data_IF_197188992722
#
_entry.id   IF_197188992722
#
_cell.length_a   1.000
_cell.length_b   1.000
_cell.length_c   1.000
_cell.angle_alpha   90.00
_cell.angle_beta   90.00
_cell.angle_gamma   90.00
#
_symmetry.space_group_name_H-M   'P 1'
#
loop_
_entity.id
_entity.type
_entity.pdbx_description
1 polymer ?
#
# COMPACT_ATOMS: atom_id res chain seq x y z
N UNK A 1 -13.94 1.15 16.58
CA UNK A 1 -14.08 1.11 18.35
C UNK A 1 -13.23 1.83 18.47
N UNK A 2 -13.30 2.08 20.21
CA UNK A 2 -13.20 3.21 21.30
C UNK A 2 -11.60 3.00 21.46
N UNK A 3 -11.18 2.17 21.03
CA UNK A 3 -9.58 1.63 21.56
C UNK A 3 -9.60 0.16 21.71
N UNK A 4 -8.68 -0.05 21.96
CA UNK A 4 -7.65 -1.90 22.12
C UNK A 4 -8.56 -2.57 22.64
N UNK A 5 -9.09 -2.06 24.17
CA UNK A 5 -9.54 -2.21 25.08
C UNK A 5 -11.55 -2.31 24.78
N UNK A 6 -12.02 -1.98 23.95
CA UNK A 6 -13.26 -1.82 23.25
C UNK A 6 -14.16 -3.22 23.44
N UNK A 7 -14.70 -3.54 24.41
CA UNK A 7 -15.49 -4.73 24.27
C UNK A 7 -16.15 -5.03 23.00
N UNK A 8 -16.57 -4.33 22.15
CA UNK A 8 -17.38 -4.80 20.61
C UNK A 8 -16.17 -5.58 20.43
N UNK A 9 -14.66 -5.16 20.43
CA UNK A 9 -14.23 -6.21 19.79
C UNK A 9 -13.50 -7.43 20.05
N UNK A 10 -14.04 -8.05 20.64
CA UNK A 10 -14.04 -9.43 21.54
C UNK A 10 -15.46 -9.62 21.00
N UNK A 11 -16.77 -9.28 20.88
CA UNK A 11 -18.30 -9.69 20.57
C UNK A 11 -17.73 -9.57 18.83
N UNK A 12 -17.01 -9.19 17.80
CA UNK A 12 -16.96 -9.47 16.92
C UNK A 12 -16.04 -10.35 16.33
N UNK A 13 -14.93 -10.81 17.05
CA UNK A 13 -13.92 -11.50 16.72
C UNK A 13 -14.85 -12.79 17.10
N UNK A 14 -15.25 -12.98 18.27
CA UNK A 14 -16.36 -14.20 18.64
C UNK A 14 -17.50 -14.46 17.32
N UNK A 15 -18.22 -13.18 16.89
CA UNK A 15 -19.07 -13.39 15.87
C UNK A 15 -18.62 -14.10 14.89
N UNK A 16 -17.37 -13.29 14.02
CA UNK A 16 -16.60 -14.23 13.00
C UNK A 16 -15.92 -15.12 13.23
N UNK A 17 -16.05 -15.63 14.01
CA UNK A 17 -15.25 -17.32 14.54
C UNK A 17 -16.67 -18.09 14.18
N UNK A 18 -17.94 -17.61 14.45
CA UNK A 18 -19.28 -18.27 14.92
C UNK A 18 -19.71 -18.48 13.80
N UNK A 19 -19.50 -16.84 12.68
CA UNK A 19 -19.91 -17.26 11.60
C UNK A 19 -19.11 -17.77 10.67
N UNK A 20 -17.73 -17.91 10.29
CA UNK A 20 -17.24 -18.70 10.07
C UNK A 20 -17.08 -20.74 9.81
N UNK A 21 -16.72 -20.64 11.18
CA UNK A 21 -17.44 -21.85 11.59
C UNK A 21 -19.27 -22.87 10.98
N UNK A 22 -20.12 -21.78 10.91
CA UNK A 22 -21.26 -21.97 10.93
C UNK A 22 -21.61 -22.26 9.17
N UNK A 23 -20.63 -21.00 8.24
CA UNK A 23 -20.55 -20.81 6.61
C UNK A 23 -20.10 -22.37 6.61
N UNK A 24 -18.93 -23.05 7.25
CA UNK A 24 -18.28 -24.26 6.78
C UNK A 24 -19.34 -25.37 6.74
N UNK A 25 -19.91 -25.64 8.08
CA UNK A 25 -20.71 -26.64 8.13
C UNK A 25 -21.91 -26.63 6.96
N UNK A 26 -22.15 -25.70 6.76
CA UNK A 26 -23.42 -25.34 6.14
C UNK A 26 -22.96 -25.78 4.39
N UNK A 27 -21.93 -25.44 3.99
CA UNK A 27 -21.14 -25.12 2.64
C UNK A 27 -20.23 -25.80 2.14
N UNK A 28 -19.09 -26.28 3.08
CA UNK A 28 -18.41 -27.46 2.18
C UNK A 28 -18.56 -28.62 1.92
N UNK A 29 -18.61 -28.60 0.63
CA UNK A 29 -18.51 -29.87 -0.11
C UNK A 29 -19.63 -29.90 -1.06
N UNK A 30 -20.46 -28.77 -0.92
CA UNK A 30 -22.09 -28.92 -1.40
C UNK A 30 -21.68 -27.93 -2.57
N UNK A 31 -21.07 -27.13 -2.81
CA UNK A 31 -20.98 -25.75 -3.86
C UNK A 31 -21.97 -25.95 -4.77
N UNK A 32 -21.36 -27.34 -5.33
CA UNK A 32 -21.50 -27.83 -6.73
C UNK A 32 -23.04 -27.99 -6.83
N UNK A 33 -23.73 -28.73 -5.86
CA UNK A 33 -25.17 -28.59 -5.41
C UNK A 33 -26.55 -27.53 -5.35
N UNK A 34 -25.75 -26.64 -5.22
CA UNK A 34 -26.60 -25.75 -4.55
C UNK A 34 -27.64 -24.84 -5.93
N UNK A 35 -28.50 -24.25 -5.63
CA UNK A 35 -29.28 -23.17 -6.34
C UNK A 35 -28.53 -22.07 -6.89
N UNK A 36 -28.61 -21.47 -8.15
CA UNK A 36 -28.28 -19.80 -8.02
C UNK A 36 -28.76 -18.80 -6.35
N UNK A 37 -29.79 -19.27 -6.25
CA UNK A 37 -30.48 -18.22 -4.96
C UNK A 37 -29.68 -18.59 -3.64
N UNK A 38 -29.26 -19.84 -3.28
CA UNK A 38 -28.87 -20.54 -2.55
C UNK A 38 -26.99 -20.36 -2.84
N UNK A 39 -26.63 -20.31 -3.49
CA UNK A 39 -24.87 -19.59 -4.06
C UNK A 39 -25.17 -18.12 -3.56
N UNK A 40 -26.11 -17.21 -4.11
CA UNK A 40 -26.61 -15.85 -4.08
C UNK A 40 -25.83 -15.65 -2.26
N UNK A 41 -26.76 -16.51 -1.32
CA UNK A 41 -26.96 -16.34 -0.09
C UNK A 41 -25.67 -16.70 0.96
N UNK A 42 -24.76 -17.67 0.23
CA UNK A 42 -23.03 -18.21 0.17
C UNK A 42 -22.38 -17.02 0.14
N UNK A 43 -22.36 -16.48 -1.40
CA UNK A 43 -21.87 -15.29 -1.27
C UNK A 43 -22.16 -14.17 -0.82
N UNK A 44 -22.94 -13.45 0.24
CA UNK A 44 -23.56 -12.47 1.12
C UNK A 44 -23.01 -12.62 2.67
N UNK A 45 -23.10 -13.99 2.54
CA UNK A 45 -22.13 -14.34 3.86
C UNK A 45 -21.00 -14.52 3.63
N UNK A 46 -19.82 -14.96 2.64
CA UNK A 46 -18.88 -14.68 2.60
C UNK A 46 -18.45 -13.37 2.49
N UNK A 47 -18.89 -11.67 1.88
CA UNK A 47 -18.79 -10.42 2.09
C UNK A 47 -19.19 -10.08 3.13
N UNK A 48 -19.97 -10.95 3.97
CA UNK A 48 -20.25 -10.21 5.20
C UNK A 48 -19.03 -10.78 6.10
N UNK A 49 -18.34 -12.18 6.23
CA UNK A 49 -16.72 -12.31 6.70
C UNK A 49 -15.78 -11.82 6.52
N UNK A 50 -15.60 -11.46 5.12
CA UNK A 50 -14.59 -10.11 4.09
C UNK A 50 -14.81 -8.94 5.12
N UNK A 51 -16.20 -8.24 5.52
CA UNK A 51 -16.40 -7.17 5.91
C UNK A 51 -15.80 -7.16 7.38
N UNK A 52 -16.49 -8.42 8.37
CA UNK A 52 -15.91 -8.87 9.61
C UNK A 52 -14.23 -8.42 10.42
N UNK A 53 -13.76 -9.45 9.05
CA UNK A 53 -11.88 -9.50 8.75
C UNK A 53 -11.69 -8.76 8.93
N UNK A 54 -11.92 -7.47 7.72
CA UNK A 54 -11.47 -5.86 7.26
C UNK A 54 -12.18 -5.22 8.47
N UNK A 55 -13.00 -5.07 9.35
CA UNK A 55 -13.47 -3.95 10.26
C UNK A 55 -11.99 -4.60 11.52
N UNK A 56 -12.12 -5.49 11.89
CA UNK A 56 -10.97 -6.09 12.95
C UNK A 56 -9.26 -5.74 12.37
N UNK A 57 -9.18 -6.31 11.62
CA UNK A 57 -8.06 -6.04 10.76
C UNK A 57 -7.30 -4.85 10.50
N UNK A 58 -7.95 -3.93 9.94
CA UNK A 58 -7.71 -2.65 9.52
C UNK A 58 -7.79 -1.56 10.91
N UNK A 59 -8.81 -1.95 11.75
CA UNK A 59 -8.71 -1.03 13.00
C UNK A 59 -7.01 -1.33 13.97
N UNK A 60 -6.74 -2.72 14.05
CA UNK A 60 -5.87 -3.16 14.21
C UNK A 60 -4.53 -2.56 13.88
N UNK A 61 -4.29 -2.82 12.78
CA UNK A 61 -3.60 -2.13 11.83
C UNK A 61 -3.27 -0.63 11.66
N UNK A 62 -4.11 0.20 11.49
CA UNK A 62 -4.25 1.71 11.86
C UNK A 62 -3.59 2.06 13.26
N UNK A 63 -4.16 1.42 14.09
CA UNK A 63 -3.82 1.26 15.81
C UNK A 63 -2.14 1.73 15.48
N UNK A 64 -2.28 0.41 14.98
CA UNK A 64 -0.24 -0.09 15.12
C UNK A 64 0.62 0.94 14.41
N UNK A 65 0.30 1.61 13.57
CA UNK A 65 0.79 2.70 12.41
C UNK A 65 0.86 3.50 13.16
N UNK A 66 -0.55 4.01 14.13
CA UNK A 66 0.09 5.16 15.09
C UNK A 66 0.76 5.46 16.43
N UNK A 67 1.57 4.21 16.54
CA UNK A 67 2.32 4.46 17.84
C UNK A 67 3.05 2.70 18.03
N UNK A 68 3.34 2.68 16.99
CA UNK A 68 4.43 1.74 16.71
C UNK A 68 5.64 1.12 18.16
N UNK A 69 5.98 2.65 18.75
CA UNK A 69 6.73 1.96 19.50
C UNK A 69 5.67 1.77 21.11
N UNK A 70 4.83 1.09 21.29
CA UNK A 70 3.43 1.16 21.96
C UNK A 70 3.97 -0.62 22.00
N UNK A 71 3.83 -0.99 22.93
CA UNK A 71 3.76 -2.64 23.16
C UNK A 71 2.66 -3.33 23.06
N UNK A 72 1.41 -2.67 23.90
CA UNK A 72 0.34 -3.40 23.52
C UNK A 72 -0.38 -2.89 22.04
N UNK A 73 -0.05 -1.99 21.62
CA UNK A 73 -0.76 -2.10 20.40
C UNK A 73 0.25 -2.60 19.04
N UNK A 74 1.03 -3.44 19.54
CA UNK A 74 1.82 -4.34 18.58
C UNK A 74 1.58 -5.93 18.70
N UNK A 75 1.16 -5.97 20.03
CA UNK A 75 0.76 -7.08 20.77
C UNK A 75 -0.31 -7.17 20.33
N UNK A 76 -1.71 -6.12 20.40
CA UNK A 76 -2.85 -6.24 19.81
C UNK A 76 -3.08 -6.81 18.32
N UNK A 77 -2.29 -5.48 17.34
CA UNK A 77 -2.13 -6.38 16.12
C UNK A 77 -2.03 -7.65 15.98
N UNK A 78 -0.60 -7.96 16.01
CA UNK A 78 -0.57 -9.35 16.34
C UNK A 78 -1.24 -10.43 16.70
N UNK A 79 -2.08 -10.60 18.03
CA UNK A 79 -2.65 -11.24 18.56
C UNK A 79 -3.81 -11.38 17.69
N UNK A 80 -3.96 -9.85 17.24
CA UNK A 80 -6.04 -10.13 16.52
C UNK A 80 -5.78 -10.50 14.69
N UNK A 81 -4.60 -10.54 14.17
CA UNK A 81 -3.91 -11.01 12.85
C UNK A 81 -3.88 -12.60 12.53
N UNK A 82 -3.27 -13.43 14.32
CA UNK A 82 -3.17 -14.46 14.73
C UNK A 82 -5.20 -15.25 14.24
N UNK A 83 -5.25 -14.52 15.38
CA UNK A 83 -6.82 -14.84 15.64
C UNK A 83 -7.81 -14.90 14.52
N UNK A 84 -7.74 -14.26 13.54
CA UNK A 84 -8.20 -13.53 12.02
C UNK A 84 -7.99 -15.10 11.15
N UNK A 85 -6.58 -14.82 11.18
CA UNK A 85 -6.11 -15.92 10.32
C UNK A 85 -6.44 -17.55 10.61
N UNK A 86 -6.29 -18.32 12.36
CA UNK A 86 -7.22 -19.17 12.54
C UNK A 86 -8.37 -19.34 12.60
N UNK A 87 -9.73 -18.10 12.88
CA UNK A 87 -11.00 -18.51 12.12
C UNK A 87 -11.52 -18.22 11.23
N UNK A 88 -10.36 -17.95 10.05
CA UNK A 88 -10.84 -17.95 8.50
C UNK A 88 -10.50 -18.88 8.19
N UNK A 89 -9.68 -20.03 8.46
CA UNK A 89 -9.49 -21.03 7.72
C UNK A 89 -10.58 -22.03 7.77
N UNK A 90 -11.68 -22.25 8.43
CA UNK A 90 -12.93 -22.71 7.66
C UNK A 90 -13.62 -22.82 6.61
N UNK A 91 -12.95 -20.97 6.52
CA UNK A 91 -13.87 -20.61 4.61
C UNK A 91 -12.72 -20.88 3.82
N UNK A 92 -11.62 -21.18 3.65
CA UNK A 92 -10.88 -21.53 2.91
C UNK A 92 -11.26 -22.13 1.74
N UNK A 93 -12.14 -23.24 1.73
CA UNK A 93 -12.74 -24.34 0.96
C UNK A 93 -13.36 -23.54 -0.33
N UNK A 94 -13.79 -22.44 0.25
CA UNK A 94 -15.20 -21.59 -0.66
C UNK A 94 -14.24 -21.29 -1.95
N UNK A 95 -13.12 -20.29 -1.71
CA UNK A 95 -12.67 -20.58 -3.48
C UNK A 95 -12.57 -21.39 -4.47
N UNK A 96 -11.56 -22.68 -3.41
CA UNK A 96 -11.39 -23.63 -3.98
C UNK A 96 -12.86 -24.47 -4.44
N UNK A 97 -13.60 -24.51 -4.05
CA UNK A 97 -15.00 -24.96 -4.35
C UNK A 97 -15.61 -24.33 -5.55
N UNK A 98 -15.41 -22.89 -5.55
CA UNK A 98 -15.86 -21.97 -6.63
C UNK A 98 -15.02 -22.29 -7.76
N UNK A 99 -13.78 -22.60 -8.00
CA UNK A 99 -12.59 -22.64 -8.53
C UNK A 99 -12.99 -24.08 -9.35
N UNK A 100 -13.68 -25.21 -8.64
CA UNK A 100 -13.88 -26.36 -9.57
C UNK A 100 -15.02 -26.84 -9.83
N UNK A 101 -16.12 -25.61 -10.01
CA UNK A 101 -17.39 -25.60 -10.82
C UNK A 101 -17.27 -25.79 -12.22
N UNK A 102 -18.20 -26.06 -12.98
CA UNK A 102 -18.40 -26.05 -14.37
C UNK A 102 -18.45 -24.48 -14.99
N UNK A 103 -18.05 -24.72 -15.53
CA UNK A 103 -18.34 -23.09 -16.25
C UNK A 103 -19.50 -23.13 -16.77
N UNK A 104 -20.51 -24.20 -17.14
CA UNK A 104 -21.77 -23.95 -17.87
C UNK A 104 -22.85 -23.92 -16.31
N UNK A 105 -22.50 -23.74 -15.44
CA UNK A 105 -23.07 -23.80 -13.80
C UNK A 105 -22.90 -22.56 -13.42
N UNK A 106 -21.71 -21.55 -13.46
CA UNK A 106 -20.99 -20.43 -13.38
C UNK A 106 -22.11 -19.70 -14.12
N UNK A 107 -22.28 -20.20 -15.72
CA UNK A 107 -23.07 -18.86 -16.85
C UNK A 107 -24.33 -19.17 -16.37
N UNK A 108 -24.90 -20.41 -15.90
CA UNK A 108 -26.33 -20.11 -15.38
C UNK A 108 -26.58 -19.34 -14.04
N UNK A 109 -25.54 -19.69 -13.37
CA UNK A 109 -26.10 -18.90 -11.77
C UNK A 109 -25.51 -17.17 -11.74
N UNK A 110 -24.43 -16.87 -12.83
CA UNK A 110 -24.79 -15.18 -13.58
C UNK A 110 -26.08 -14.83 -13.91
N UNK A 111 -26.97 -15.72 -14.44
CA UNK A 111 -28.49 -15.04 -14.87
C UNK A 111 -28.86 -14.29 -13.30
N UNK A 112 -29.37 -14.80 -12.06
CA UNK A 112 -29.28 -14.62 -11.19
C UNK A 112 -28.77 -12.50 -10.97
N UNK A 113 -29.21 -11.98 -10.63
CA UNK A 113 -28.98 -10.38 -10.56
C UNK A 113 -28.05 -10.66 -9.42
N UNK A 114 -28.24 -11.36 -8.42
CA UNK A 114 -27.81 -10.81 -6.86
C UNK A 114 -26.14 -12.02 -7.40
N UNK A 115 -26.04 -13.17 -7.77
CA UNK A 115 -24.38 -13.71 -8.22
C UNK A 115 -24.08 -12.87 -9.47
N UNK A 116 -24.57 -12.16 -10.29
CA UNK A 116 -24.07 -11.42 -11.14
C UNK A 116 -23.54 -10.15 -10.39
N UNK A 117 -23.97 -9.21 -9.49
CA UNK A 117 -23.20 -8.65 -8.41
C UNK A 117 -21.90 -8.93 -8.06
N UNK A 118 -21.37 -10.05 -7.73
CA UNK A 118 -20.27 -10.60 -7.23
C UNK A 118 -19.27 -11.14 -8.61
N UNK A 119 -20.19 -11.04 -9.82
CA UNK A 119 -18.98 -11.27 -11.16
C UNK A 119 -17.67 -10.95 -11.19
N UNK A 120 -17.36 -9.68 -11.05
CA UNK A 120 -15.85 -9.30 -10.70
C UNK A 120 -14.90 -10.37 -9.59
N UNK A 121 -15.31 -10.61 -8.72
CA UNK A 121 -14.70 -11.67 -7.73
C UNK A 121 -14.72 -13.24 -7.94
N UNK A 122 -15.87 -13.56 -8.61
CA UNK A 122 -15.84 -15.08 -9.27
C UNK A 122 -15.06 -14.84 -10.58
N UNK A 123 -15.15 -13.83 -11.28
CA UNK A 123 -14.24 -13.97 -12.02
C UNK A 123 -12.04 -13.57 -12.30
N UNK A 124 -12.33 -13.21 -10.77
CA UNK A 124 -10.93 -13.42 -10.47
C UNK A 124 -10.54 -14.71 -9.39
N UNK A 125 -11.23 -15.02 -8.89
CA UNK A 125 -10.78 -16.54 -8.58
C UNK A 125 -10.63 -17.14 -9.25
N UNK A 126 -11.59 -17.17 -10.45
CA UNK A 126 -11.05 -18.54 -11.48
C UNK A 126 -9.87 -18.15 -12.37
N UNK A 127 -9.23 -16.68 -12.00
CA UNK A 127 -8.06 -17.13 -12.81
C UNK A 127 -7.17 -17.46 -12.19
N UNK A 128 -6.83 -17.95 -10.79
CA UNK A 128 -6.03 -18.42 -9.86
C UNK A 128 -6.51 -19.88 -10.12
N UNK A 129 -7.49 -21.07 -10.58
CA UNK A 129 -8.19 -22.14 -10.97
C UNK A 129 -6.96 -22.83 -11.14
N UNK A 130 -6.18 -22.65 -12.03
CA UNK A 130 -4.47 -23.56 -12.87
C UNK A 130 -3.58 -23.79 -11.56
N UNK A 131 -3.43 -22.62 -10.64
CA UNK A 131 -2.88 -22.52 -9.67
C UNK A 131 -3.09 -23.00 -8.02
N UNK A 132 -4.25 -23.41 -8.12
CA UNK A 132 -4.73 -24.09 -7.08
C UNK A 132 -4.28 -25.06 -6.39
N UNK A 133 -3.62 -25.20 -5.28
CA UNK A 133 -3.32 -26.28 -4.51
C UNK A 133 -4.49 -27.41 -3.74
N UNK A 134 -3.89 -28.54 -3.66
CA UNK A 134 -5.17 -29.20 -2.64
C UNK A 134 -5.43 -28.72 -1.36
N UNK A 135 -6.53 -28.67 -0.85
CA UNK A 135 -7.15 -27.70 0.58
C UNK A 135 -6.27 -27.89 1.65
N UNK A 136 -5.72 -29.03 1.91
CA UNK A 136 -4.68 -29.76 3.05
C UNK A 136 -3.21 -28.50 2.62
N UNK A 137 -2.95 -28.32 1.50
CA UNK A 137 -1.88 -28.27 1.36
C UNK A 137 -1.83 -26.45 1.21
N UNK A 138 -3.11 -26.01 1.05
CA UNK A 138 -2.94 -24.60 1.23
C UNK A 138 -3.46 -23.90 2.70
N UNK A 139 -3.80 -24.75 3.70
CA UNK A 139 -4.37 -24.77 5.06
C UNK A 139 -2.72 -24.72 5.11
N UNK A 140 -1.87 -25.73 5.30
CA UNK A 140 -0.41 -25.53 5.46
C UNK A 140 0.24 -24.35 5.33
N UNK A 141 0.11 -23.56 3.87
CA UNK A 141 0.58 -22.56 3.44
C UNK A 141 -0.04 -21.01 4.41
N UNK A 142 -1.19 -21.29 4.51
CA UNK A 142 -1.80 -20.19 5.31
C UNK A 142 -1.30 -20.26 7.24
N UNK A 143 -1.15 -21.68 7.84
CA UNK A 143 -0.80 -21.72 8.97
C UNK A 143 0.75 -22.07 9.07
N UNK A 144 1.49 -21.59 7.51
CA UNK A 144 3.38 -21.29 8.27
C UNK A 144 3.12 -19.93 7.02
N UNK A 145 1.81 -18.83 7.38
CA UNK A 145 2.55 -17.63 6.84
C UNK A 145 2.97 -17.11 7.84
N UNK A 146 2.59 -17.14 8.91
CA UNK A 146 2.57 -16.33 10.10
C UNK A 146 4.43 -16.56 10.89
N UNK A 147 5.13 -18.02 10.61
CA UNK A 147 6.23 -18.57 10.74
C UNK A 147 7.44 -18.10 9.68
N UNK A 148 6.73 -18.31 8.38
CA UNK A 148 7.62 -17.83 6.92
C UNK A 148 7.86 -16.46 6.87
N UNK A 149 7.51 -16.06 5.60
CA UNK A 149 7.92 -14.92 5.01
C UNK A 149 7.39 -13.40 5.90
N UNK A 150 6.09 -13.88 6.64
CA UNK A 150 5.43 -12.47 7.93
C UNK A 150 6.40 -12.43 8.74
N UNK A 151 7.23 -13.67 9.03
CA UNK A 151 8.35 -13.30 10.51
C UNK A 151 9.63 -12.43 10.10
N UNK A 152 9.98 -13.23 8.92
CA UNK A 152 10.95 -12.83 8.71
C UNK A 152 11.04 -11.06 8.06
N UNK A 153 9.88 -10.47 7.34
CA UNK A 153 9.38 -9.23 7.37
C UNK A 153 9.14 -8.56 8.75
N UNK A 154 8.46 -9.14 9.54
CA UNK A 154 8.48 -8.47 11.17
C UNK A 154 10.08 -8.18 11.81
N UNK A 155 10.92 -9.66 11.94
CA UNK A 155 12.47 -9.31 12.48
C UNK A 155 13.38 -8.33 11.94
N UNK A 156 12.90 -7.97 10.48
CA UNK A 156 13.53 -7.28 9.51
C UNK A 156 13.10 -5.47 10.45
N UNK A 157 11.78 -5.14 10.23
CA UNK A 157 11.17 -3.81 10.60
C UNK A 157 11.63 -3.94 11.91
N UNK A 158 11.86 -4.88 12.79
CA UNK A 158 12.07 -4.77 14.54
C UNK A 158 13.59 -4.36 14.73
N UNK A 159 14.46 -5.26 13.89
CA UNK A 159 16.07 -4.84 13.71
C UNK A 159 16.28 -3.67 12.87
N UNK A 160 15.89 -3.37 11.91
CA UNK A 160 16.39 -1.95 11.61
C UNK A 160 16.33 -0.58 11.70
N UNK A 161 14.81 -0.69 12.59
CA UNK A 161 13.80 -0.01 13.43
C UNK A 161 15.19 0.46 14.73
N UNK A 162 16.20 -0.33 15.26
CA UNK A 162 16.89 -0.30 16.27
C UNK A 162 18.00 0.47 15.77
N UNK A 163 18.51 0.20 14.41
CA UNK A 163 19.73 0.72 13.85
C UNK A 163 20.09 2.07 14.63
N UNK A 164 21.44 2.87 15.12
CA UNK A 164 21.70 4.39 15.05
C UNK A 164 22.77 4.39 14.14
N UNK A 165 22.72 5.20 14.14
CA UNK A 165 23.46 6.15 13.18
C UNK A 165 24.62 7.28 13.72
N UNK A 166 25.76 7.39 13.55
CA UNK A 166 26.42 8.72 13.99
C UNK A 166 27.61 9.31 13.47
N UNK A 167 26.82 10.91 13.13
CA UNK A 167 27.15 11.88 12.65
C UNK A 167 27.90 12.92 13.58
N UNK A 168 29.23 13.30 13.38
CA UNK A 168 29.96 14.36 14.37
C UNK A 168 29.93 13.82 15.46
N UNK A 169 29.80 13.14 16.01
CA UNK A 169 29.14 12.13 17.38
C UNK A 169 27.88 12.47 17.75
N UNK A 170 26.78 12.96 17.60
CA UNK A 170 25.56 12.88 16.92
C UNK A 170 25.00 11.48 16.47
N UNK A 171 23.84 10.84 17.75
CA UNK A 171 23.18 9.56 17.56
C UNK A 171 21.92 10.48 16.37
N UNK A 172 21.65 9.46 15.53
CA UNK A 172 20.35 9.64 14.63
C UNK A 172 19.58 8.16 13.97
N UNK A 173 18.64 8.21 14.53
CA UNK A 173 17.71 6.60 13.62
C UNK A 173 17.84 6.77 11.96
N UNK A 174 17.07 6.35 11.41
CA UNK A 174 16.91 5.78 9.95
C UNK A 174 16.24 7.06 9.58
N UNK A 175 15.27 7.89 9.79
CA UNK A 175 15.00 8.81 9.58
C UNK A 175 15.21 10.08 9.07
N UNK A 176 15.84 9.82 10.68
CA UNK A 176 16.64 11.32 10.92
C UNK A 176 17.53 11.67 10.34
N UNK A 177 18.55 10.17 9.75
CA UNK A 177 19.93 10.25 9.44
C UNK A 177 19.39 10.69 7.54
N UNK A 178 18.83 10.17 7.29
CA UNK A 178 17.98 10.16 5.77
C UNK A 178 17.54 11.43 5.36
N UNK A 179 17.01 12.40 6.57
CA UNK A 179 16.83 14.09 6.04
C UNK A 179 18.34 14.59 6.14
N UNK A 180 19.26 14.34 6.44
CA UNK A 180 20.33 14.91 6.23
C UNK A 180 21.04 15.02 4.83
N UNK A 181 20.75 14.17 4.27
CA UNK A 181 20.68 13.83 2.77
C UNK A 181 19.74 14.50 1.94
N UNK A 182 19.34 15.57 2.51
CA UNK A 182 18.09 16.85 1.79
C UNK A 182 18.65 18.20 2.43
N UNK A 183 20.32 17.77 3.46
CA UNK A 183 20.77 19.30 3.48
C UNK A 183 21.60 19.99 2.36
N UNK A 184 20.98 21.41 2.43
CA UNK A 184 21.98 22.08 1.21
C UNK A 184 23.57 22.07 1.53
N UNK A 185 24.17 21.97 2.40
CA UNK A 185 25.66 21.68 2.72
C UNK A 185 25.90 20.02 2.52
N UNK A 186 27.13 19.91 1.18
CA UNK A 186 27.17 19.15 0.20
C UNK A 186 28.24 18.14 1.41
N UNK A 187 28.86 18.64 2.38
CA UNK A 187 29.89 17.84 3.55
C UNK A 187 28.69 16.99 4.92
N UNK A 188 27.53 17.52 4.96
CA UNK A 188 26.32 17.22 5.53
C UNK A 188 26.21 15.89 5.06
N UNK A 189 25.45 16.00 3.84
CA UNK A 189 24.96 14.83 3.14
C UNK A 189 26.23 14.10 3.13
N UNK A 190 27.42 14.23 2.13
CA UNK A 190 28.56 13.15 2.26
C UNK A 190 28.41 12.53 3.79
N UNK A 191 28.70 12.88 4.77
CA UNK A 191 28.74 12.38 6.08
C UNK A 191 27.59 11.53 6.68
N UNK A 192 26.69 11.85 6.42
CA UNK A 192 25.17 11.17 6.35
C UNK A 192 25.49 9.86 5.44
N UNK A 193 25.55 10.33 4.21
CA UNK A 193 25.67 8.85 2.83
C UNK A 193 26.13 8.12 3.37
N UNK A 194 27.90 8.75 4.02
CA UNK A 194 28.76 7.62 4.76
C UNK A 194 28.48 6.71 5.42
N UNK A 195 28.11 7.15 6.48
CA UNK A 195 27.48 6.49 7.89
C UNK A 195 26.30 5.85 7.14
N UNK A 196 25.14 5.73 6.59
CA UNK A 196 24.52 5.14 6.16
C UNK A 196 25.03 3.68 5.03
N UNK A 197 25.89 4.05 4.46
CA UNK A 197 27.14 3.19 3.82
C UNK A 197 27.54 2.08 5.04
N UNK A 198 28.39 2.32 6.31
CA UNK A 198 29.20 1.97 6.86
C UNK A 198 27.90 1.33 7.45
N UNK A 199 26.80 1.65 8.16
CA UNK A 199 25.88 0.22 9.32
C UNK A 199 25.15 -0.47 7.94
N UNK A 200 25.02 0.00 7.15
CA UNK A 200 24.00 -1.50 6.03
C UNK A 200 25.31 -1.87 5.80
N UNK A 201 26.67 -1.36 5.57
CA UNK A 201 27.61 -2.60 5.63
C UNK A 201 27.79 -3.27 6.59
N UNK A 202 27.92 -3.14 7.74
CA UNK A 202 28.07 -3.95 8.64
C UNK A 202 26.86 -5.03 9.47
N UNK A 203 25.50 -4.29 8.79
CA UNK A 203 24.39 -4.80 8.92
C UNK A 203 24.05 -6.13 7.39
N UNK A 204 24.94 -5.99 6.26
CA UNK A 204 24.52 -6.78 5.32
C UNK A 204 24.27 -8.13 5.23
N UNK A 205 25.24 -8.68 6.45
CA UNK A 205 24.71 -10.48 6.55
C UNK A 205 23.65 -10.83 7.31
N UNK A 206 22.84 -10.00 8.13
CA UNK A 206 21.29 -10.06 8.34
C UNK A 206 20.44 -9.31 7.33
N UNK A 207 20.83 -8.53 6.70
CA UNK A 207 19.63 -8.11 5.40
C UNK A 207 19.43 -9.18 4.60
N UNK A 208 20.86 -9.48 4.15
CA UNK A 208 21.11 -10.37 2.84
C UNK A 208 20.45 -11.68 3.35
N UNK A 209 20.47 -12.38 4.40
CA UNK A 209 19.91 -13.58 5.19
C UNK A 209 18.35 -13.66 4.99
N UNK A 210 17.91 -12.29 5.68
CA UNK A 210 16.24 -12.05 6.06
C UNK A 210 15.76 -12.05 4.12
N UNK A 211 15.93 -11.40 3.30
CA UNK A 211 15.66 -11.14 2.02
C UNK A 211 15.86 -12.28 1.43
N UNK A 212 16.91 -13.09 1.56
CA UNK A 212 17.17 -14.84 0.72
C UNK A 212 15.93 -15.62 1.48
N UNK A 213 15.62 -15.54 2.57
CA UNK A 213 14.58 -16.29 3.20
C UNK A 213 12.99 -16.06 2.69
N UNK A 214 12.52 -14.88 2.26
CA UNK A 214 11.67 -14.28 1.99
C UNK A 214 11.59 -14.63 1.01
N UNK A 215 12.73 -14.63 -0.17
CA UNK A 215 12.94 -15.17 -2.10
C UNK A 215 12.54 -16.10 -2.11
N UNK A 216 13.29 -16.90 -1.26
CA UNK A 216 12.99 -18.69 -0.94
C UNK A 216 11.44 -18.78 -0.63
N UNK A 217 11.03 -18.50 0.34
CA UNK A 217 9.25 -18.92 0.73
C UNK A 217 8.74 -18.85 -0.45
N UNK A 218 8.93 -17.73 -1.15
CA UNK A 218 8.08 -16.95 -2.44
C UNK A 218 8.46 -18.38 -3.70
N UNK A 219 9.25 -18.22 -3.78
CA UNK A 219 10.44 -19.26 -4.76
C UNK A 219 9.48 -21.00 -4.46
N UNK A 220 9.33 -21.22 -3.01
CA UNK A 220 8.31 -22.08 -3.50
C UNK A 220 7.45 -22.85 -3.21
N UNK A 221 6.47 -21.29 -3.02
CA UNK A 221 5.35 -21.14 -3.35
C UNK A 221 4.80 -21.30 -4.67
N UNK A 222 5.56 -20.50 -5.48
CA UNK A 222 5.43 -20.35 -7.04
C UNK A 222 6.32 -21.48 -7.62
N UNK A 223 6.75 -22.71 -7.04
CA UNK A 223 7.11 -23.90 -7.22
C UNK A 223 5.74 -24.89 -7.61
N UNK A 224 5.76 -24.28 -6.35
CA UNK A 224 3.95 -25.50 -5.90
C UNK A 224 2.93 -24.88 -6.56
N UNK A 225 2.54 -24.48 -6.58
CA UNK A 225 1.51 -23.30 -7.57
C UNK A 225 1.91 -23.54 -9.14
N UNK A 226 3.43 -23.70 -9.68
CA UNK A 226 3.34 -24.12 -10.86
C UNK A 226 3.54 -22.57 -11.85
N UNK A 227 4.01 -21.38 -11.10
CA UNK A 227 4.05 -20.33 -11.38
C UNK A 227 5.55 -20.07 -12.69
N UNK A 228 5.33 -19.61 -13.75
CA UNK A 228 6.86 -19.49 -14.84
C UNK A 228 7.74 -19.00 -14.11
N UNK A 229 7.82 -17.99 -13.82
CA UNK A 229 8.47 -16.78 -12.78
C UNK A 229 7.89 -15.98 -11.65
N UNK A 230 8.76 -15.84 -11.32
CA UNK A 230 8.24 -14.76 -9.75
C UNK A 230 7.52 -13.45 -9.86
N UNK A 231 7.51 -13.01 -10.99
CA UNK A 231 6.47 -12.21 -11.55
C UNK A 231 4.80 -12.55 -11.95
N UNK A 232 5.17 -13.59 -12.37
CA UNK A 232 3.68 -14.46 -12.77
C UNK A 232 3.01 -14.49 -11.96
N UNK A 233 2.69 -14.66 -10.83
CA UNK A 233 1.68 -15.00 -9.53
C UNK A 233 1.30 -13.05 -9.38
N UNK A 234 1.86 -12.44 -9.49
CA UNK A 234 1.42 -10.67 -8.54
C UNK A 234 0.68 -10.19 -10.07
N UNK A 235 1.39 -10.39 -11.14
CA UNK A 235 0.66 -10.07 -12.76
C UNK A 235 -0.61 -10.86 -12.45
N UNK A 236 -0.32 -11.66 -12.18
CA UNK A 236 -2.33 -12.18 -12.71
C UNK A 236 -3.30 -11.75 -11.87
N UNK A 237 -2.50 -11.63 -10.16
CA UNK A 237 -3.09 -10.95 -9.11
C UNK A 237 -3.89 -9.42 -9.47
N UNK A 238 -2.77 -8.63 -10.38
CA UNK A 238 -2.87 -7.35 -10.60
C UNK A 238 -3.57 -7.34 -12.54
N UNK A 239 -4.28 -8.54 -12.97
CA UNK A 239 -4.87 -8.54 -14.27
C UNK A 239 -3.88 -8.17 -15.57
N UNK A 240 -2.77 -8.12 -15.36
CA UNK A 240 -1.44 -7.70 -15.91
C UNK A 240 -0.70 -8.89 -17.05
N UNK A 241 -0.69 -8.47 -18.10
CA UNK A 241 -0.34 -9.86 -18.51
C UNK A 241 1.73 -9.76 -18.58
N UNK A 242 2.26 -10.55 -18.31
CA UNK A 242 3.57 -10.78 -18.11
C UNK A 242 4.26 -9.79 -19.15
N UNK A 243 4.43 -9.81 -20.46
CA UNK A 243 4.73 -9.29 -21.83
C UNK A 243 4.52 -7.80 -21.65
N UNK A 244 3.43 -7.75 -20.77
CA UNK A 244 3.56 -5.51 -20.44
C UNK A 244 4.23 -5.43 -19.55
N UNK A 245 4.08 -6.24 -18.65
CA UNK A 245 5.52 -5.66 -17.80
C UNK A 245 7.06 -5.98 -18.07
N UNK A 246 7.19 -6.88 -19.07
CA UNK A 246 8.46 -7.15 -19.69
C UNK A 246 8.50 -5.97 -20.50
N UNK A 247 7.70 -5.45 -21.43
CA UNK A 247 7.42 -4.40 -22.04
C UNK A 247 8.03 -3.24 -21.84
N UNK A 248 6.93 -2.72 -20.77
CA UNK A 248 7.29 -1.50 -19.80
C UNK A 248 8.62 -1.96 -19.25
N UNK A 249 9.12 -2.58 -18.56
CA UNK A 249 10.64 -2.60 -17.77
C UNK A 249 11.79 -2.45 -19.14
N UNK A 250 11.44 -3.05 -20.18
CA UNK A 250 12.75 -3.11 -20.90
C UNK A 250 12.37 -1.14 -22.28
N UNK A 251 10.87 -1.35 -22.14
CA UNK A 251 11.58 0.40 -22.27
C UNK A 251 11.86 1.71 -21.09
N UNK A 252 11.89 1.19 -20.24
CA UNK A 252 12.38 2.07 -18.95
C UNK A 252 13.64 1.97 -19.33
N UNK A 253 14.20 0.57 -19.27
CA UNK A 253 15.62 0.96 -19.53
C UNK A 253 16.28 1.32 -20.34
N UNK A 254 15.76 0.94 -22.13
CA UNK A 254 16.14 1.73 -23.00
C UNK A 254 16.27 3.36 -23.28
N UNK A 255 15.48 3.84 -22.57
CA UNK A 255 15.88 5.46 -22.33
C UNK A 255 15.91 5.96 -20.80
N UNK A 256 17.07 5.19 -20.27
CA UNK A 256 17.49 5.63 -18.78
C UNK A 256 18.86 6.84 -19.26
N UNK A 257 19.36 6.59 -20.70
CA UNK A 257 20.16 7.74 -21.24
C UNK A 257 19.70 8.97 -21.51
N UNK A 258 18.51 8.86 -21.90
CA UNK A 258 17.94 10.10 -22.34
C UNK A 258 16.86 10.62 -21.16
N UNK A 259 16.49 10.16 -20.58
CA UNK A 259 15.98 10.98 -19.03
C UNK A 259 16.53 11.12 -18.00
N UNK A 260 16.74 9.83 -17.00
CA UNK A 260 17.14 9.54 -15.86
C UNK A 260 19.12 10.60 -15.75
N UNK A 261 19.62 9.62 -16.77
CA UNK A 261 20.91 10.03 -16.79
C UNK A 261 21.06 11.57 -17.56
N UNK A 262 19.75 12.13 -18.29
CA UNK A 262 20.33 13.73 -18.70
C UNK A 262 19.88 13.92 -17.44
N UNK A 263 18.85 13.99 -16.45
CA UNK A 263 18.38 14.81 -15.54
C UNK A 263 19.94 14.69 -14.48
N UNK A 264 20.20 14.10 -14.14
CA UNK A 264 21.13 13.69 -13.48
C UNK A 264 22.46 14.22 -14.13
N UNK A 265 22.97 14.50 -14.67
CA UNK A 265 23.73 15.18 -15.85
C UNK A 265 24.04 17.03 -15.66
N UNK A 266 22.62 17.28 -15.81
CA UNK A 266 21.75 18.67 -15.58
C UNK A 266 21.39 18.89 -14.06
N UNK A 267 21.36 18.04 -13.12
CA UNK A 267 21.30 18.34 -11.35
C UNK A 267 22.79 18.50 -10.70
N UNK A 268 23.88 18.13 -11.39
CA UNK A 268 25.19 17.85 -11.28
C UNK A 268 25.71 19.31 -11.68
N UNK A 269 25.02 19.71 -12.67
CA UNK A 269 25.65 21.17 -13.09
C UNK A 269 25.21 22.50 -12.30
N UNK A 270 23.87 21.85 -12.12
CA UNK A 270 23.22 22.88 -11.09
C UNK A 270 23.92 22.87 -9.34
N UNK A 271 24.33 22.05 -9.01
CA UNK A 271 25.15 21.65 -7.69
C UNK A 271 26.76 22.22 -8.04
N UNK A 272 27.22 22.89 -9.10
CA UNK A 272 28.28 23.02 -9.38
C UNK A 272 29.39 21.23 -9.17
N UNK A 273 29.06 20.62 -9.35
CA UNK A 273 29.72 19.50 -9.16
C UNK A 273 30.02 18.23 -10.66
N UNK A 274 30.97 17.92 -10.82
CA UNK A 274 31.54 17.10 -12.09
C UNK A 274 30.72 16.26 -12.17
N UNK A 275 30.47 15.13 -11.03
CA UNK A 275 29.38 14.01 -10.76
C UNK A 275 29.00 13.92 -9.55
N UNK A 276 27.05 13.35 -10.02
CA UNK A 276 26.59 13.33 -8.44
C UNK A 276 27.13 12.22 -7.68
N UNK A 277 27.14 12.05 -6.62
CA UNK A 277 27.68 11.14 -5.49
C UNK A 277 25.99 11.02 -5.37
N UNK A 278 26.07 9.76 -4.78
CA UNK A 278 24.82 9.28 -4.38
C UNK A 278 23.87 9.76 -3.45
N UNK A 279 24.79 10.20 -2.36
CA UNK A 279 23.87 11.14 -1.03
C UNK A 279 23.49 12.79 -2.07
N UNK A 280 23.69 12.88 -3.15
CA UNK A 280 23.57 14.02 -3.95
C UNK A 280 22.27 13.84 -4.60
N UNK A 281 21.77 12.42 -4.74
CA UNK A 281 20.64 12.31 -5.76
C UNK A 281 19.79 12.96 -5.35
N UNK A 282 19.26 13.60 -3.90
CA UNK A 282 18.19 13.85 -3.30
C UNK A 282 18.55 15.41 -2.83
N UNK A 283 19.48 16.14 -3.24
CA UNK A 283 19.84 17.29 -2.79
C UNK A 283 19.75 18.39 -3.14
N UNK A 284 18.78 19.48 -2.31
CA UNK A 284 18.24 20.49 -2.96
C UNK A 284 18.41 20.99 -3.78
N UNK A 285 18.15 22.02 -4.93
CA UNK A 285 18.67 22.54 -5.93
C UNK A 285 19.60 24.03 -5.08
N UNK A 286 20.50 24.73 -5.41
CA UNK A 286 20.95 25.89 -4.35
C UNK A 286 20.24 27.34 -4.62
N UNK A 287 19.45 27.55 -5.82
CA UNK A 287 18.29 28.52 -6.38
C UNK A 287 17.13 28.31 -6.01
N UNK A 288 16.78 26.60 -5.10
CA UNK A 288 15.72 26.68 -4.88
C UNK A 288 15.08 27.46 -3.47
N UNK A 289 14.43 28.10 -3.09
CA UNK A 289 13.74 28.11 -1.63
C UNK A 289 13.52 27.47 -0.99
N UNK A 290 13.35 27.40 0.23
CA UNK A 290 12.92 26.42 1.30
C UNK A 290 11.26 26.60 1.83
N UNK A 291 10.32 27.29 0.65
CA UNK A 291 9.36 27.70 1.64
C UNK A 291 8.19 26.41 2.25
N UNK A 292 7.94 26.91 3.20
CA UNK A 292 6.96 25.94 3.75
C UNK A 292 5.15 26.68 3.45
N UNK A 293 4.98 25.92 3.36
CA UNK A 293 3.34 25.88 3.37
C UNK A 293 2.50 25.24 4.71
N UNK A 294 1.59 26.36 5.30
CA UNK A 294 0.52 25.65 6.42
C UNK A 294 -0.32 24.37 5.35
N UNK A 295 -0.61 24.09 6.76
CA UNK A 295 -1.59 22.70 6.85
C UNK A 295 -2.62 23.44 5.82
N UNK A 296 -3.72 24.60 6.22
CA UNK A 296 -4.63 25.22 5.80
C UNK A 296 -4.51 25.83 4.48
N UNK A 297 -3.31 26.24 3.95
CA UNK A 297 -2.67 26.64 2.68
C UNK A 297 -2.51 25.37 1.47
N UNK A 298 -2.12 24.25 2.12
CA UNK A 298 -2.44 23.16 1.39
C UNK A 298 -3.51 22.63 0.60
N UNK A 299 -4.67 22.52 2.31
CA UNK A 299 -5.76 22.12 1.86
C UNK A 299 -6.51 22.36 0.90
N UNK A 300 -6.65 24.09 0.81
CA UNK A 300 -6.69 25.01 -0.08
C UNK A 300 -6.24 24.72 -1.72
N UNK A 301 -4.99 24.96 -1.63
CA UNK A 301 -4.37 24.21 -2.90
C UNK A 301 -5.42 22.92 -3.54
N UNK A 302 -5.12 22.18 -2.88
CA UNK A 302 -5.55 20.62 -3.22
C UNK A 302 -7.25 20.81 -3.69
N UNK A 303 -7.41 21.59 -2.72
CA UNK A 303 -9.09 21.19 -2.93
C UNK A 303 -9.69 21.89 -4.21
N UNK A 304 -8.98 23.09 -4.54
CA UNK A 304 -9.11 24.07 -6.09
C UNK A 304 -9.03 23.29 -6.80
N UNK A 305 -7.27 23.06 -7.15
CA UNK A 305 -7.11 21.75 -7.87
C UNK A 305 -8.20 20.69 -8.47
N UNK A 306 -8.77 20.67 -7.23
CA UNK A 306 -9.55 18.82 -7.59
C UNK A 306 -11.35 19.77 -7.40
N UNK A 307 -11.53 20.76 -7.43
CA UNK A 307 -12.52 21.21 -7.94
C UNK A 307 -12.54 21.93 -9.42
N UNK A 308 -11.48 22.31 -10.08
CA UNK A 308 -11.21 23.24 -11.23
C UNK A 308 -11.29 21.93 -11.83
N UNK A 309 -11.00 20.68 -11.65
CA UNK A 309 -11.51 19.52 -12.35
C UNK A 309 -12.83 19.20 -12.07
N UNK A 310 -13.32 18.70 -11.03
CA UNK A 310 -14.85 18.40 -10.89
C UNK A 310 -15.50 18.45 -9.88
N UNK A 311 -16.39 19.30 -9.60
CA UNK A 311 -17.16 19.97 -7.97
C UNK A 311 -17.47 18.33 -7.56
N UNK A 312 -17.81 17.46 -8.21
CA UNK A 312 -18.32 16.46 -7.20
C UNK A 312 -16.85 15.71 -6.71
N UNK A 313 -16.38 15.67 -7.72
CA UNK A 313 -14.79 14.93 -6.85
C UNK A 313 -14.62 15.97 -5.70
N UNK A 314 -14.78 17.73 -6.01
CA UNK A 314 -14.35 18.31 -5.05
C UNK A 314 -15.36 18.01 -3.48
N UNK A 315 -16.46 17.64 -3.71
CA UNK A 315 -17.70 17.68 -2.63
C UNK A 315 -16.88 16.01 -2.05
N UNK A 316 -16.42 15.19 -2.57
CA UNK A 316 -16.28 13.80 -1.99
C UNK A 316 -14.56 14.09 -0.98
N UNK A 317 -13.98 14.95 -2.11
CA UNK A 317 -12.48 15.26 -1.45
C UNK A 317 -12.75 16.31 0.08
N UNK A 318 -13.42 16.99 0.14
CA UNK A 318 -14.04 18.13 1.27
C UNK A 318 -13.83 16.88 2.75
N UNK A 319 -15.02 16.10 2.46
CA UNK A 319 -15.23 15.19 3.20
C UNK A 319 -14.20 15.13 4.65
N UNK A 320 -12.88 15.19 3.71
CA UNK A 320 -12.09 13.89 4.63
C UNK A 320 -11.42 15.19 5.65
N UNK A 321 -11.58 16.20 5.53
CA UNK A 321 -11.56 17.78 6.24
C UNK A 321 -12.23 18.19 6.77
N UNK A 322 -13.76 18.58 6.79
CA UNK A 322 -14.57 18.39 7.48
C UNK A 322 -15.04 17.31 8.64
N UNK A 323 -14.38 15.97 8.31
CA UNK A 323 -14.38 14.54 9.33
C UNK A 323 -12.92 14.87 9.95
N UNK A 324 -12.53 14.12 11.22
CA UNK A 324 -11.14 13.18 11.38
C UNK A 324 -10.53 12.14 10.78
N UNK A 325 -10.96 12.10 9.56
CA UNK A 325 -10.53 10.78 8.67
C UNK A 325 -9.28 11.17 8.14
N UNK A 326 -8.01 12.38 8.88
CA UNK A 326 -6.59 12.49 8.10
C UNK A 326 -5.85 12.65 9.37
N UNK A 327 -5.08 11.52 9.78
CA UNK A 327 -4.19 11.80 10.89
C UNK A 327 -2.59 12.51 10.09
N UNK A 328 -2.55 13.57 10.55
CA UNK A 328 -1.47 14.63 9.85
C UNK A 328 -0.24 14.46 10.75
N UNK A 329 0.02 15.06 11.91
CA UNK A 329 1.02 15.51 12.19
C UNK A 329 1.98 14.16 12.25
N UNK A 330 3.86 14.35 12.20
CA UNK A 330 4.60 13.33 12.48
C UNK A 330 4.54 13.85 14.30
N UNK A 331 4.94 12.40 14.85
CA UNK A 331 4.86 11.85 15.93
C UNK A 331 5.77 11.37 16.51
N UNK A 332 6.19 10.88 17.66
CA UNK A 332 7.47 9.55 17.96
C UNK A 332 6.46 8.38 18.09
N UNK A 333 7.07 7.25 17.05
CA UNK A 333 6.59 6.21 17.69
C UNK A 333 5.44 5.73 16.11
N UNK A 334 5.29 7.21 15.76
CA UNK A 334 4.29 7.28 14.16
C UNK A 334 4.48 6.39 13.59
N UNK A 335 4.53 5.86 12.27
CA UNK A 335 5.24 4.53 11.23
C UNK A 335 5.24 6.11 10.20
N UNK A 336 6.41 6.12 9.62
CA UNK A 336 7.15 6.95 8.32
C UNK A 336 6.20 6.93 7.01
N UNK A 337 6.25 7.54 6.34
CA UNK A 337 5.38 7.79 4.86
C UNK A 337 4.04 8.20 5.44
N UNK A 338 3.50 7.98 4.00
CA UNK A 338 1.84 8.26 4.24
C UNK A 338 1.47 7.05 3.44
N UNK A 339 -0.14 6.87 3.69
CA UNK A 339 -0.86 6.17 3.19
C UNK A 339 -2.11 6.69 3.12
N UNK A 340 -3.58 6.13 1.98
CA UNK A 340 -4.76 5.97 2.14
C UNK A 340 -5.26 4.62 2.81
N UNK A 341 -5.78 4.42 3.66
CA UNK A 341 -6.59 2.69 3.81
C UNK A 341 -8.08 3.27 4.30
N UNK A 342 -8.45 2.21 3.40
CA UNK A 342 -10.27 1.76 3.40
C UNK A 342 -10.40 0.56 3.84
N UNK A 343 -10.34 0.20 5.21
CA UNK A 343 -10.97 -1.49 5.51
C UNK A 343 -11.62 -1.93 4.88
N UNK A 344 -12.80 -1.57 4.77
CA UNK A 344 -14.02 -2.22 4.60
C UNK A 344 -15.00 -1.15 3.74
N UNK A 345 -15.88 -1.54 2.76
CA UNK A 345 -16.88 -0.52 2.28
C UNK A 345 -17.97 0.65 2.71
N UNK A 346 -18.07 -0.94 4.06
CA UNK A 346 -19.17 -0.01 5.09
C UNK A 346 -19.30 1.15 5.46
N UNK A 347 -17.49 1.60 5.72
CA UNK A 347 -16.73 2.31 6.44
C UNK A 347 -15.98 3.63 5.34
N UNK A 348 -15.86 4.76 5.70
CA UNK A 348 -15.01 6.16 4.97
C UNK A 348 -13.58 5.13 5.55
N UNK A 349 -12.70 5.62 4.38
CA UNK A 349 -11.43 5.45 4.28
C UNK A 349 -11.22 6.36 5.26
N UNK A 350 -9.42 6.17 5.68
CA UNK A 350 -8.43 7.29 6.49
C UNK A 350 -7.12 7.65 5.11
N UNK A 351 -6.82 8.70 6.03
CA UNK A 351 -5.58 9.35 5.45
C UNK A 351 -4.43 9.45 6.32
N UNK A 352 -2.85 8.64 6.41
CA UNK A 352 -2.38 9.14 7.30
C UNK A 352 -0.97 9.87 6.43
N UNK A 353 -0.65 11.00 7.46
CA UNK A 353 0.48 11.53 6.66
C UNK A 353 1.39 11.82 7.29
N UNK A 354 2.74 12.25 7.39
CA UNK A 354 3.58 13.14 8.56
C UNK A 354 3.73 14.36 7.89
N UNK A 355 2.98 15.19 7.80
CA UNK A 355 3.20 16.40 7.34
C UNK A 355 4.04 17.67 7.64
N UNK A 356 5.31 18.06 7.18
CA UNK A 356 5.92 19.31 7.92
C UNK A 356 5.85 20.67 6.87
N UNK A 357 5.34 20.65 6.12
CA UNK A 357 4.75 21.97 5.26
C UNK A 357 6.19 21.83 3.90
N UNK A 358 6.73 20.94 3.77
CA UNK A 358 7.54 20.68 2.35
C UNK A 358 6.39 21.04 1.26
N UNK A 359 6.90 21.29 -0.14
CA UNK A 359 6.46 21.69 -1.32
C UNK A 359 5.78 20.07 -1.28
N UNK A 360 6.32 18.91 -1.24
CA UNK A 360 6.31 17.52 -1.52
C UNK A 360 5.25 17.15 -0.78
N UNK A 361 4.87 17.51 0.34
CA UNK A 361 4.11 17.26 1.55
C UNK A 361 2.67 17.58 0.93
N UNK A 362 2.85 18.60 0.41
CA UNK A 362 1.36 19.27 -0.39
C UNK A 362 1.05 18.09 -1.36
N UNK A 363 2.08 17.98 -2.31
CA UNK A 363 1.51 16.59 -3.18
C UNK A 363 1.59 15.68 -2.93
N UNK A 364 1.80 14.61 -1.88
CA UNK A 364 1.77 14.02 -0.86
C UNK A 364 0.32 13.68 -0.54
N UNK A 365 -0.41 14.82 -0.01
CA UNK A 365 -1.79 15.17 0.10
C UNK A 365 -2.20 15.12 -0.58
N UNK A 366 -1.99 15.67 -1.91
CA UNK A 366 -3.11 15.36 -3.01
C UNK A 366 -3.46 13.74 -3.45
N UNK A 367 -1.82 13.49 -3.60
CA UNK A 367 -1.83 11.68 -3.69
C UNK A 367 -2.57 10.71 -2.90
N UNK A 368 -2.71 10.86 -1.45
CA UNK A 368 -3.13 9.96 -0.94
C UNK A 368 -5.02 10.09 -0.80
N UNK A 369 -5.46 11.92 -0.97
CA UNK A 369 -6.44 12.36 -1.28
C UNK A 369 -7.30 11.34 -2.61
N UNK A 370 -6.62 11.63 -3.68
CA UNK A 370 -6.45 10.50 -4.45
C UNK A 370 -7.38 8.98 -4.52
N UNK A 371 -6.27 8.34 -4.08
CA UNK A 371 -6.56 7.07 -3.06
C UNK A 371 -8.11 7.31 -2.71
N UNK A 372 -8.08 8.51 -1.57
CA UNK A 372 -9.00 8.56 -0.48
C UNK A 372 -10.62 8.53 -1.11
N UNK A 373 -10.40 9.36 -2.38
CA UNK A 373 -11.68 9.86 -3.38
C UNK A 373 -12.15 8.39 -3.97
N UNK A 374 -10.78 7.91 -4.71
CA UNK A 374 -11.46 6.81 -5.46
C UNK A 374 -12.00 5.32 -4.42
N UNK A 375 -11.25 5.33 -3.20
CA UNK A 375 -12.08 4.14 -2.55
C UNK A 375 -14.03 4.94 -1.61
N UNK A 376 -13.87 6.01 -1.58
CA UNK A 376 -15.05 6.71 -1.28
C UNK A 376 -16.43 6.26 -2.71
N UNK A 377 -15.45 6.73 -3.84
CA UNK A 377 -16.44 6.00 -5.18
C UNK A 377 -16.54 4.68 -5.21
N UNK A 378 -15.74 3.66 -5.06
CA UNK A 378 -15.47 2.51 -5.16
C UNK A 378 -17.19 1.26 -4.30
N UNK A 379 -17.14 2.20 -3.16
CA UNK A 379 -17.52 1.57 -1.78
C UNK A 379 -19.13 0.61 -2.14
N UNK A 380 -19.88 1.42 -3.34
CA UNK A 380 -20.84 0.57 -3.92
C UNK A 380 -20.88 -0.65 -4.22
N UNK A 381 -19.63 -1.35 -4.50
CA UNK A 381 -19.00 -2.76 -4.89
C UNK A 381 -18.85 -3.50 -4.22
N UNK A 382 -19.05 -3.65 -2.72
CA UNK A 382 -19.07 -4.19 -1.89
C UNK A 382 -17.43 -4.79 -1.85
N UNK A 383 -17.42 -5.35 -0.15
CA UNK A 383 -15.92 -5.35 -0.58
C UNK A 383 -15.58 -6.76 -1.03
N UNK A 384 -15.73 -8.17 -1.53
CA UNK A 384 -15.88 -9.08 -2.14
C UNK A 384 -15.13 -8.54 -3.70
N UNK A 385 -15.82 -7.61 -4.72
CA UNK A 385 -15.49 -7.07 -5.83
C UNK A 385 -14.14 -5.85 -5.59
N UNK A 386 -13.97 -5.58 -4.53
CA UNK A 386 -13.09 -4.80 -4.02
C UNK A 386 -11.74 -5.77 -4.63
N UNK A 387 -10.68 -5.11 -5.27
CA UNK A 387 -9.76 -5.16 -5.39
C UNK A 387 -8.59 -4.21 -5.31
N UNK A 388 -7.80 -4.36 -4.27
CA UNK A 388 -6.61 -2.99 -3.99
C UNK A 388 -5.52 -3.66 -5.08
N UNK A 389 -5.78 -3.45 -6.50
CA UNK A 389 -4.85 -3.52 -7.48
C UNK A 389 -3.98 -1.85 -7.34
N UNK A 390 -2.60 -2.69 -7.28
CA UNK A 390 -1.88 -1.71 -7.00
C UNK A 390 -1.79 -0.77 -8.46
N UNK A 391 -2.02 -1.27 -9.83
CA UNK A 391 -1.52 -0.45 -11.13
C UNK A 391 -2.94 0.25 -11.76
N UNK A 392 -3.99 0.03 -10.50
CA UNK A 392 -4.71 0.81 -11.06
C UNK A 392 -5.62 2.11 -9.74
N UNK A 393 -5.11 1.66 -8.89
CA UNK A 393 -5.21 2.74 -7.74
C UNK A 393 -4.39 3.76 -7.60
N UNK A 394 -2.97 3.26 -8.12
CA UNK A 394 -1.92 4.83 -8.50
C UNK A 394 -2.74 5.40 -9.46
N UNK A 395 -3.22 5.03 -10.29
CA UNK A 395 -3.91 5.94 -11.61
C UNK A 395 -4.69 6.96 -11.02
N UNK A 396 -5.31 6.91 -9.55
CA UNK A 396 -6.19 8.20 -9.26
C UNK A 396 -5.11 9.12 -8.17
N UNK A 397 -4.19 8.61 -7.14
CA UNK A 397 -3.27 9.07 -6.48
C UNK A 397 -2.65 9.92 -7.66
N UNK A 398 -1.96 9.61 -8.80
CA UNK A 398 -0.95 10.14 -9.51
C UNK A 398 -2.36 11.30 -10.09
N UNK A 399 -3.07 10.87 -10.29
CA UNK A 399 -4.16 11.94 -11.60
C UNK A 399 -3.98 13.42 -10.44
N UNK A 400 -4.38 13.22 -8.85
CA UNK A 400 -4.92 13.58 -8.05
C UNK A 400 -3.77 14.56 -7.71
N UNK A 401 -2.41 14.00 -7.59
CA UNK A 401 -1.09 14.63 -7.01
C UNK A 401 -0.64 15.66 -8.89
N UNK A 402 -0.79 15.09 -10.06
CA UNK A 402 -0.61 15.85 -11.16
C UNK A 402 -1.99 16.88 -11.36
N UNK A 403 -3.01 17.03 -11.17
CA UNK A 403 -3.67 18.17 -11.15
C UNK A 403 -3.11 19.15 -10.42
N UNK A 404 -2.96 18.60 -8.76
CA UNK A 404 -2.25 19.91 -7.62
C UNK A 404 -1.18 20.11 -8.06
N UNK A 405 -0.24 19.35 -8.49
CA UNK A 405 0.84 20.06 -9.49
C UNK A 405 0.87 21.12 -10.47
N UNK A 406 -0.21 20.87 -11.36
CA UNK A 406 -0.92 21.65 -12.57
C UNK A 406 -1.01 23.03 -11.86
N UNK A 407 -1.78 22.70 -10.68
CA UNK A 407 -2.40 24.39 -10.39
C UNK A 407 -1.44 25.51 -9.41
N UNK A 408 -0.67 24.20 -8.86
CA UNK A 408 0.59 24.76 -8.11
C UNK A 408 1.07 26.20 -9.07
N UNK A 409 1.65 25.15 -10.35
CA UNK A 409 2.77 25.76 -11.81
C UNK A 409 1.86 26.80 -12.55
N UNK A 410 0.57 26.84 -11.86
CA UNK A 410 -0.06 28.13 -13.19
C UNK A 410 -0.10 29.13 -12.05
N UNK A 411 -0.01 28.97 -10.65
CA UNK A 411 -0.63 30.23 -9.38
C UNK A 411 0.94 30.69 -9.58
N UNK A 412 2.27 29.95 -9.95
CA UNK A 412 3.52 30.24 -10.01
C UNK A 412 3.87 31.25 -10.59
N UNK A 413 4.39 32.58 -10.24
CA UNK A 413 4.51 33.48 -11.46
C UNK A 413 6.30 33.72 -11.44
N UNK A 414 7.19 33.51 -10.61
CA UNK A 414 8.42 33.31 -10.97
C UNK A 414 9.15 32.36 -11.14
N UNK A 415 9.80 32.72 -12.44
CA UNK A 415 10.32 31.24 -13.45
C UNK A 415 11.52 30.74 -12.39
N UNK A 416 12.19 31.29 -11.62
CA UNK A 416 13.01 30.12 -10.89
C UNK A 416 11.89 29.30 -9.61
N UNK A 417 11.17 29.64 -9.05
CA UNK A 417 10.23 28.71 -8.79
C UNK A 417 9.29 27.98 -9.66
N UNK A 418 8.79 28.48 -10.69
CA UNK A 418 8.53 27.18 -11.38
C UNK A 418 9.72 26.16 -11.73
N UNK A 419 11.10 26.61 -12.18
CA UNK A 419 12.22 25.54 -12.47
C UNK A 419 12.13 24.57 -11.20
N UNK A 420 11.92 25.47 -10.21
CA UNK A 420 12.44 24.33 -8.57
C UNK A 420 11.05 23.48 -8.26
N UNK A 421 9.85 23.69 -8.97
CA UNK A 421 8.60 22.61 -9.08
C UNK A 421 8.83 21.97 -10.08
N UNK A 422 9.34 21.89 -11.55
CA UNK A 422 9.24 21.46 -12.33
C UNK A 422 10.47 20.15 -12.18
N UNK A 423 11.79 20.75 -11.33
CA UNK A 423 12.73 20.26 -11.16
C UNK A 423 12.46 18.97 -10.06
N UNK A 424 12.14 19.37 -8.98
CA UNK A 424 11.20 18.50 -7.85
C UNK A 424 10.36 17.48 -8.58
N UNK A 425 9.36 17.80 -9.59
CA UNK A 425 8.73 16.79 -9.95
C UNK A 425 9.28 15.44 -10.84
N UNK A 426 10.28 16.10 -11.82
CA UNK A 426 11.44 14.99 -12.53
C UNK A 426 12.08 14.22 -11.73
N UNK A 427 12.54 14.88 -10.76
CA UNK A 427 13.52 14.13 -9.52
C UNK A 427 12.32 13.14 -9.13
N UNK A 428 10.87 13.29 -8.63
CA UNK A 428 10.44 12.51 -7.75
C UNK A 428 9.85 11.42 -9.15
N UNK A 429 9.41 11.55 -10.26
CA UNK A 429 9.18 10.70 -11.35
C UNK A 429 10.40 9.83 -11.74
N UNK A 430 11.55 10.22 -11.72
CA UNK A 430 12.93 9.52 -11.92
C UNK A 430 13.01 8.40 -10.77
N UNK A 431 12.97 9.14 -9.78
CA UNK A 431 13.28 7.87 -8.53
C UNK A 431 12.16 6.99 -8.10
N UNK A 432 10.85 7.27 -8.86
CA UNK A 432 9.81 6.50 -8.44
C UNK A 432 9.55 5.37 -9.58
N UNK A 433 9.97 5.58 -10.75
CA UNK A 433 10.46 4.65 -12.32
C UNK A 433 11.06 3.58 -11.93
#
# INVERSE_FOLDING_TARGET
>A
YKGIDDPQIAADMESYRKTAASFARKYKGRLAGLSAEEFARALEIYNKLSEMAGLLGGFAYLNMCTQMKNKEAMAFFQNTSEKLTDYGKPVIFFELELNRLPAATLKEWLKNKKVAFYKPFIMRAQRFKKYDLPEAVEEVFVEKSVTSSEAWVRFYEETSSRLEYTVDGQKYNDAEITKLLLDKDAEVREKAGREICRVSSENAPFMSFVYNMVVKDKAISDMKRGFKTPVSGPNLGEDVKDVTVETLAQTVRDNYGKIAHRFYKLKAKWLGVDKLKYWDRNAPLPFCDDRRYSWEESVKIVLDAYNEFSPKLYDIARNFFDHPWIDVPPRDGKRGGAFASGPVNSRHPYLFLNFVGKQNDVLTLAHELGHGCHMMTRRKNGDLNETSRMTTEEVASVFGEMMTFQSLLKQTADDKEKLCLIAGKVSDMINTA
#
